data_IF_293403205108
#
_entry.id   IF_293403205108
#
_cell.length_a   1.000
_cell.length_b   1.000
_cell.length_c   1.000
_cell.angle_alpha   90.00
_cell.angle_beta   90.00
_cell.angle_gamma   90.00
#
_symmetry.space_group_name_H-M   'P 1'
#
loop_
_entity.id
_entity.type
_entity.pdbx_description
1 polymer ?
#
# COMPACT_ATOMS: atom_id res chain seq x y z
N UNK A 1 -5.13 -12.16 20.10
CA UNK A 1 -4.66 -11.52 20.07
C UNK A 1 -4.63 -10.21 19.24
N UNK A 2 -4.80 -9.10 19.97
CA UNK A 2 -5.55 -7.84 18.94
C UNK A 2 -4.12 -7.33 19.00
N UNK A 3 -4.15 -6.16 17.39
CA UNK A 3 -3.40 -5.43 17.35
C UNK A 3 -3.99 -4.19 16.40
N UNK A 4 -3.68 -3.39 16.53
CA UNK A 4 -3.90 -1.78 16.04
C UNK A 4 -2.33 -0.68 15.49
N UNK A 5 -2.54 -0.30 14.89
CA UNK A 5 -1.48 0.52 13.78
C UNK A 5 -1.66 1.75 15.67
N UNK A 6 -0.44 2.65 15.50
CA UNK A 6 -0.86 4.19 16.43
C UNK A 6 -1.32 4.87 15.78
N UNK A 7 -2.20 5.15 16.43
CA UNK A 7 -3.22 5.96 15.35
C UNK A 7 -2.91 7.36 15.20
N UNK A 8 -1.74 8.17 15.63
CA UNK A 8 -0.79 9.22 15.43
C UNK A 8 -0.46 9.21 14.04
N UNK A 9 0.22 8.29 13.43
CA UNK A 9 0.58 8.79 12.15
C UNK A 9 -0.67 8.70 11.40
N UNK A 10 -1.99 8.51 11.19
CA UNK A 10 -2.88 8.38 10.63
C UNK A 10 -3.47 9.92 11.13
N UNK A 11 -3.76 10.69 11.86
CA UNK A 11 -3.80 11.58 12.44
C UNK A 11 -3.02 13.05 11.92
N UNK A 12 -1.78 12.86 11.93
CA UNK A 12 -0.26 13.91 11.29
C UNK A 12 -0.70 13.76 9.76
N UNK A 13 -1.04 12.48 9.37
CA UNK A 13 -1.37 12.61 7.64
C UNK A 13 -2.66 13.29 7.65
N UNK A 14 -3.29 13.16 8.15
CA UNK A 14 -4.80 13.92 7.85
C UNK A 14 -4.37 15.29 8.37
N UNK A 15 -3.75 15.70 8.72
CA UNK A 15 -3.47 17.05 9.32
C UNK A 15 -2.25 17.95 8.45
N UNK A 16 -1.59 16.97 8.45
CA UNK A 16 -0.30 17.64 7.07
C UNK A 16 -0.48 17.78 5.38
N UNK A 17 -2.35 17.01 5.52
CA UNK A 17 -2.54 17.03 4.21
C UNK A 17 -3.68 18.26 4.50
N UNK A 18 -4.25 18.99 5.71
CA UNK A 18 -5.14 20.15 5.41
C UNK A 18 -6.42 19.23 5.04
N UNK A 19 -6.99 18.20 5.50
CA UNK A 19 -8.17 17.11 5.41
C UNK A 19 -8.90 17.29 6.01
N UNK A 20 -8.49 18.44 7.80
CA UNK A 20 -9.83 18.29 8.84
C UNK A 20 -10.79 18.38 8.08
N UNK A 21 -12.15 17.31 8.37
CA UNK A 21 -13.78 17.31 8.07
C UNK A 21 -13.77 17.53 6.26
N UNK A 22 -12.68 17.01 5.90
CA UNK A 22 -13.30 16.43 4.18
C UNK A 22 -14.24 15.21 4.28
N UNK A 23 -14.86 15.20 3.28
CA UNK A 23 -15.50 13.89 2.57
C UNK A 23 -14.79 13.05 2.94
N UNK A 24 -14.60 11.90 3.48
CA UNK A 24 -14.01 10.60 3.31
C UNK A 24 -14.65 9.79 2.09
N UNK A 25 -13.46 9.05 1.91
CA UNK A 25 -13.53 7.53 1.16
C UNK A 25 -13.27 6.44 1.43
N UNK A 26 -14.75 5.54 0.47
CA UNK A 26 -14.18 4.21 0.96
C UNK A 26 -13.34 3.08 0.32
N UNK A 27 -12.21 4.02 -0.56
CA UNK A 27 -11.01 3.17 -1.11
C UNK A 27 -9.62 4.10 -0.78
N UNK A 28 -8.97 3.39 -0.43
CA UNK A 28 -7.64 4.27 -0.08
C UNK A 28 -6.69 4.42 -1.42
N UNK A 29 -7.14 3.60 -2.58
CA UNK A 29 -6.02 4.19 -3.45
C UNK A 29 -7.11 3.75 -4.81
N UNK A 30 -7.05 4.25 -6.01
CA UNK A 30 -7.41 4.04 -7.27
C UNK A 30 -6.46 3.42 -8.37
N UNK A 31 -6.46 2.50 -8.86
CA UNK A 31 -5.69 2.69 -10.24
C UNK A 31 -6.19 3.49 -11.00
N UNK A 32 -4.76 4.47 -11.20
CA UNK A 32 -4.53 6.02 -12.90
C UNK A 32 -5.13 5.18 -13.67
N UNK A 33 -5.67 5.60 -14.57
CA UNK A 33 -5.56 5.34 -16.12
C UNK A 33 -4.14 6.03 -16.68
N UNK A 34 -3.91 5.07 -17.76
CA UNK A 34 -2.22 5.38 -17.96
C UNK A 34 -2.48 6.76 -18.60
N UNK A 35 -3.43 7.29 -19.45
CA UNK A 35 -3.28 8.80 -19.62
C UNK A 35 -2.88 9.44 -18.30
N UNK A 36 -3.42 9.52 -16.94
CA UNK A 36 -3.46 10.33 -15.82
C UNK A 36 -2.08 9.95 -15.49
N UNK A 37 -1.86 8.79 -15.54
CA UNK A 37 0.00 8.71 -15.43
C UNK A 37 1.28 9.55 -16.41
N UNK A 38 0.68 9.53 -17.55
CA UNK A 38 1.57 9.99 -18.27
C UNK A 38 1.49 11.58 -18.51
N UNK A 39 0.30 12.04 -17.98
CA UNK A 39 0.42 13.66 -18.89
C UNK A 39 0.40 14.45 -17.63
N UNK A 40 0.71 13.86 -16.18
CA UNK A 40 0.74 14.82 -15.22
C UNK A 40 1.72 15.81 -14.57
N UNK A 41 1.73 16.70 -14.58
CA UNK A 41 2.69 18.13 -14.22
C UNK A 41 3.56 17.53 -13.26
N UNK A 42 5.01 17.85 -13.28
CA UNK A 42 5.55 17.67 -11.80
C UNK A 42 5.41 18.61 -11.02
N UNK A 43 5.67 18.36 -9.50
CA UNK A 43 5.14 18.88 -8.87
C UNK A 43 6.52 19.80 -8.48
N UNK A 44 6.16 21.68 -7.91
CA UNK A 44 6.73 22.40 -8.17
C UNK A 44 8.05 21.80 -6.94
N UNK A 45 9.29 22.30 -6.75
CA UNK A 45 10.11 21.59 -6.04
C UNK A 45 10.44 22.02 -4.49
N UNK A 46 9.54 23.16 -4.11
CA UNK A 46 9.37 23.92 -2.83
C UNK A 46 8.40 22.70 -2.53
N UNK A 47 7.71 21.79 -3.13
CA UNK A 47 6.57 21.41 -2.75
C UNK A 47 7.17 19.11 -2.40
N UNK A 48 8.20 18.74 -3.22
CA UNK A 48 8.93 17.96 -3.19
C UNK A 48 9.22 17.28 -1.43
N UNK A 49 9.89 18.16 -0.51
CA UNK A 49 9.78 17.98 0.57
C UNK A 49 8.77 17.48 1.71
N UNK A 50 7.84 18.54 1.15
CA UNK A 50 6.21 17.82 2.17
C UNK A 50 5.91 16.57 1.62
N UNK A 51 5.81 16.29 0.25
CA UNK A 51 5.22 15.03 -0.43
C UNK A 51 6.00 13.91 0.45
N UNK A 52 7.01 13.94 0.02
CA UNK A 52 7.78 13.06 0.45
C UNK A 52 8.23 12.72 2.04
N UNK A 53 7.28 13.56 2.94
CA UNK A 53 7.55 13.65 4.78
C UNK A 53 6.33 13.10 4.44
N UNK A 54 5.13 13.57 3.93
CA UNK A 54 4.12 12.76 4.49
C UNK A 54 3.50 11.09 3.25
N UNK A 55 4.35 10.88 2.15
CA UNK A 55 4.67 9.53 2.05
C UNK A 55 5.17 8.53 2.55
N UNK A 56 6.49 8.80 3.07
CA UNK A 56 7.12 8.28 3.84
C UNK A 56 5.95 7.64 5.11
N UNK A 57 5.64 8.90 5.74
CA UNK A 57 4.69 8.19 7.14
C UNK A 57 3.80 6.98 6.38
N UNK A 58 2.97 7.48 5.69
CA UNK A 58 1.98 6.43 4.88
C UNK A 58 2.50 5.43 4.45
N UNK A 59 3.67 5.45 4.26
CA UNK A 59 4.95 4.01 4.40
C UNK A 59 4.65 3.26 5.29
N UNK A 60 5.78 4.03 6.32
CA UNK A 60 5.53 3.51 8.03
C UNK A 60 4.19 3.13 8.39
N UNK A 61 3.38 3.66 8.65
CA UNK A 61 1.90 2.90 8.26
C UNK A 61 1.53 1.99 7.63
N UNK A 62 1.90 1.58 6.28
CA UNK A 62 1.08 1.00 5.93
C UNK A 62 2.00 -0.49 6.60
N UNK A 63 2.81 -0.76 7.06
CA UNK A 63 3.67 -2.19 8.00
C UNK A 63 2.42 -2.47 8.80
N UNK A 64 1.48 -1.81 9.29
CA UNK A 64 0.97 -2.10 10.27
C UNK A 64 -0.74 -2.11 10.49
N UNK A 65 -0.91 -1.01 8.70
CA UNK A 65 -2.04 -1.25 7.91
C UNK A 65 -2.43 -1.70 6.97
N UNK A 66 -2.53 -3.01 6.62
CA UNK A 66 -2.50 -3.75 5.23
C UNK A 66 -3.28 -3.20 3.96
N UNK A 67 -4.72 -2.86 4.95
CA UNK A 67 -5.56 -2.18 3.66
C UNK A 67 -5.59 -0.88 2.83
N UNK A 68 -4.06 -0.25 3.61
CA UNK A 68 -3.26 0.75 2.92
C UNK A 68 -2.37 0.86 2.55
N UNK A 69 -1.80 -0.97 2.25
CA UNK A 69 -0.47 -0.94 1.89
C UNK A 69 -0.18 -1.00 0.01
N UNK A 70 -1.12 -1.18 -0.51
CA UNK A 70 -1.00 -1.19 -2.15
C UNK A 70 -0.89 0.51 -2.02
N UNK A 71 -1.80 1.18 -1.63
CA UNK A 71 -2.14 3.15 -2.26
C UNK A 71 -0.70 3.49 -1.58
N UNK A 72 -0.18 3.06 -0.57
CA UNK A 72 1.04 3.70 0.19
C UNK A 72 2.34 3.48 -1.01
N UNK A 73 2.32 2.03 -1.67
CA UNK A 73 3.54 1.43 -2.17
C UNK A 73 3.68 2.34 -3.67
N UNK A 74 2.09 2.35 -4.46
CA UNK A 74 2.07 3.57 -5.62
C UNK A 74 2.58 4.82 -5.49
N UNK A 75 1.92 5.73 -4.10
CA UNK A 75 2.24 6.70 -3.84
C UNK A 75 3.73 6.81 -3.65
N UNK A 76 4.51 6.28 -2.72
CA UNK A 76 5.88 5.68 -3.18
C UNK A 76 6.89 6.28 -4.07
N UNK A 77 6.33 5.49 -5.39
CA UNK A 77 6.98 5.24 -6.42
C UNK A 77 7.22 6.35 -6.86
N UNK A 78 6.33 7.73 -6.29
CA UNK A 78 6.83 8.71 -7.56
C UNK A 78 7.62 9.71 -5.82
N UNK A 79 8.39 9.37 -5.00
CA UNK A 79 9.35 10.43 -4.54
C UNK A 79 10.40 10.83 -4.59
N UNK A 80 10.81 10.35 -6.00
CA UNK A 80 11.67 10.92 -6.29
C UNK A 80 11.69 12.13 -7.17
N UNK A 81 10.54 12.03 -8.51
CA UNK A 81 9.67 12.84 -9.18
C UNK A 81 8.29 13.14 -8.94
N UNK A 82 7.63 13.70 -7.83
CA UNK A 82 6.80 14.10 -7.06
C UNK A 82 5.17 14.52 -8.45
N UNK A 83 4.49 14.22 -9.23
CA UNK A 83 3.45 15.08 -9.74
C UNK A 83 2.46 15.18 -8.97
N UNK A 84 1.62 16.05 -9.63
CA UNK A 84 0.09 16.74 -9.13
C UNK A 84 -0.56 15.86 -9.03
N UNK A 85 -0.65 14.39 -9.92
CA UNK A 85 -1.74 12.86 -9.61
C UNK A 85 -0.95 12.50 -8.58
N UNK A 86 0.29 12.12 -8.24
CA UNK A 86 0.65 11.57 -6.97
C UNK A 86 0.18 12.24 -5.85
N UNK A 87 0.31 13.70 -5.75
CA UNK A 87 -0.57 14.66 -4.89
C UNK A 87 -2.17 14.29 -4.34
N UNK A 88 -2.90 13.85 -5.58
CA UNK A 88 -4.18 13.68 -6.00
C UNK A 88 -4.29 12.29 -5.15
N UNK A 89 -3.81 11.20 -5.02
CA UNK A 89 -3.47 9.97 -4.85
C UNK A 89 -3.21 10.43 -3.20
N UNK A 90 -2.15 10.84 -3.01
CA UNK A 90 -1.98 10.98 -1.23
C UNK A 90 -2.99 11.40 -0.96
N UNK A 91 -3.90 12.74 -1.27
CA UNK A 91 -5.06 13.00 -0.61
C UNK A 91 -6.15 12.16 -0.39
N UNK A 92 -6.35 11.42 -1.57
CA UNK A 92 -6.93 9.92 -1.46
C UNK A 92 -6.85 9.48 -0.03
N UNK A 93 -5.68 8.90 -0.35
CA UNK A 93 -5.42 8.03 1.08
C UNK A 93 -5.91 8.67 2.35
N UNK A 94 -5.09 9.97 2.41
CA UNK A 94 -5.86 10.74 3.59
C UNK A 94 -7.10 10.54 3.81
N UNK A 95 -8.11 11.50 2.71
CA UNK A 95 -9.53 11.26 2.85
C UNK A 95 -10.17 9.81 3.68
N UNK A 96 -9.21 8.41 2.93
CA UNK A 96 -9.93 7.47 3.51
C UNK A 96 -9.49 7.30 5.03
N UNK A 97 -7.75 7.20 5.54
CA UNK A 97 -7.65 7.25 6.84
C UNK A 97 -8.36 7.91 7.76
N UNK A 98 -8.81 9.42 7.14
CA UNK A 98 -10.29 10.43 8.09
C UNK A 98 -11.23 9.19 7.93
N UNK A 99 -11.64 8.54 7.17
CA UNK A 99 -13.26 7.89 7.29
C UNK A 99 -12.89 6.37 7.89
N UNK A 100 -11.29 6.27 7.95
CA UNK A 100 -11.33 4.80 8.52
C UNK A 100 -10.05 4.80 9.12
N UNK A 101 -9.90 6.06 10.73
CA UNK A 101 -8.90 6.30 11.22
C UNK A 101 -8.35 5.01 12.52
N UNK A 102 -9.29 4.14 12.60
CA UNK A 102 -8.70 2.82 13.39
C UNK A 102 -8.88 1.55 12.69
N UNK A 103 -8.51 0.63 12.45
CA UNK A 103 -8.75 -0.82 12.55
C UNK A 103 -7.65 -2.11 13.52
N UNK A 104 -8.44 -2.44 13.56
CA UNK A 104 -8.17 -3.88 14.53
C UNK A 104 -8.16 -5.21 14.65
N UNK A 105 -6.87 -5.43 14.07
CA UNK A 105 -6.58 -7.35 13.99
C UNK A 105 -6.99 -8.03 14.87
N UNK A 106 -8.36 -8.86 14.87
CA UNK A 106 -8.09 -9.74 15.65
C UNK A 106 -7.37 -10.92 14.91
N UNK A 107 -6.60 -11.55 15.64
CA UNK A 107 -5.81 -12.98 15.99
C UNK A 107 -6.67 -14.11 16.98
N UNK A 108 -7.64 -14.90 16.40
CA UNK A 108 -8.13 -15.85 17.77
C UNK A 108 -6.86 -16.75 17.05
N UNK A 109 -6.75 -17.30 18.69
CA UNK A 109 -5.65 -18.56 18.85
C UNK A 109 -6.32 -19.53 17.87
N UNK A 110 -5.51 -20.24 17.21
CA UNK A 110 -5.87 -21.42 16.32
C UNK A 110 -5.16 -22.66 16.08
N UNK A 111 -5.29 -23.57 16.01
CA UNK A 111 -4.22 -24.90 15.85
C UNK A 111 -4.18 -24.83 14.33
N UNK A 112 -2.52 -24.68 13.86
CA UNK A 112 -2.23 -24.53 12.54
C UNK A 112 -2.30 -26.40 11.96
N UNK A 113 -2.99 -26.28 11.24
CA UNK A 113 -3.42 -27.47 10.72
C UNK A 113 -2.10 -27.86 9.35
N UNK A 114 -2.40 -26.85 8.40
CA UNK A 114 -1.45 -26.55 7.65
C UNK A 114 -1.01 -25.15 7.25
N UNK A 115 0.64 -25.39 6.56
CA UNK A 115 0.83 -23.96 5.56
C UNK A 115 1.00 -23.95 4.40
N UNK A 116 0.23 -22.99 3.79
CA UNK A 116 -0.25 -22.51 2.49
C UNK A 116 0.77 -21.18 2.34
N UNK A 117 1.33 -21.29 1.27
CA UNK A 117 2.04 -19.63 1.24
C UNK A 117 1.51 -20.07 -0.35
N UNK A 118 1.08 -18.17 -0.63
CA UNK A 118 0.83 -17.60 -2.21
C UNK A 118 1.76 -16.85 -2.19
N UNK A 119 2.56 -17.47 -3.31
CA UNK A 119 3.31 -16.32 -4.71
C UNK A 119 2.60 -15.75 -5.45
N UNK A 120 2.90 -14.40 -5.94
CA UNK A 120 2.26 -13.57 -6.98
C UNK A 120 3.03 -12.90 -8.00
N UNK A 121 3.23 -13.33 -9.19
CA UNK A 121 3.91 -12.63 -10.00
C UNK A 121 3.27 -11.27 -10.53
N UNK A 122 3.54 -9.68 -10.11
CA UNK A 122 2.77 -8.96 -11.04
C UNK A 122 3.58 -8.21 -11.93
N UNK A 123 3.44 -9.19 -13.17
CA UNK A 123 3.59 -8.84 -14.91
C UNK A 123 3.14 -7.90 -15.13
N UNK A 124 3.69 -6.60 -14.71
CA UNK A 124 3.26 -5.48 -15.32
C UNK A 124 2.13 -4.46 -15.04
N UNK A 125 2.33 -3.67 -13.99
CA UNK A 125 1.20 -2.66 -13.38
C UNK A 125 1.51 -0.94 -14.12
N UNK A 126 1.31 -0.74 -15.33
CA UNK A 126 1.54 0.10 -16.07
C UNK A 126 3.34 0.89 -15.75
N UNK A 127 3.97 -0.22 -16.33
CA UNK A 127 5.79 0.32 -16.21
C UNK A 127 5.64 1.25 -17.44
N UNK A 128 6.60 2.76 -16.78
CA UNK A 128 7.58 3.42 -18.06
C UNK A 128 8.28 2.96 -18.65
N UNK A 129 8.45 2.00 -18.25
CA UNK A 129 10.39 1.43 -18.20
C UNK A 129 9.70 -0.50 -18.36
N UNK A 130 9.06 -1.12 -19.35
CA UNK A 130 9.29 -2.42 -19.80
C UNK A 130 10.39 -2.59 -19.84
N UNK A 131 11.84 -2.55 -18.96
CA UNK A 131 12.51 -3.42 -19.45
C UNK A 131 12.07 -4.88 -18.24
N UNK A 132 12.12 -5.90 -19.10
CA UNK A 132 11.61 -6.80 -18.03
C UNK A 132 12.77 -7.59 -18.28
N UNK A 133 13.51 -7.24 -16.75
CA UNK A 133 14.23 -8.55 -16.02
C UNK A 133 14.42 -9.33 -15.86
N UNK A 134 14.38 -10.34 -17.15
CA UNK A 134 14.28 -12.05 -17.09
C UNK A 134 15.52 -12.87 -16.18
N UNK A 135 14.99 -12.46 -14.94
CA UNK A 135 15.41 -13.39 -13.72
C UNK A 135 15.40 -14.72 -14.36
N UNK A 136 16.71 -15.16 -15.01
CA UNK A 136 16.94 -16.18 -15.19
C UNK A 136 17.48 -17.37 -14.04
N UNK A 137 16.24 -17.68 -13.58
CA UNK A 137 16.88 -18.60 -11.96
C UNK A 137 17.72 -19.84 -12.72
N UNK A 138 18.71 -19.71 -11.86
CA UNK A 138 19.57 -21.33 -12.30
C UNK A 138 18.48 -22.39 -12.31
N UNK A 139 18.56 -23.13 -13.03
CA UNK A 139 17.70 -24.62 -13.48
C UNK A 139 17.26 -25.42 -12.01
N UNK A 140 18.39 -25.56 -10.85
CA UNK A 140 18.15 -25.82 -9.68
C UNK A 140 17.61 -24.97 -8.70
N UNK A 141 16.96 -24.32 -8.56
CA UNK A 141 16.03 -23.42 -7.81
C UNK A 141 14.70 -23.54 -8.38
N UNK A 142 14.23 -24.37 -9.51
CA UNK A 142 13.42 -24.54 -10.40
C UNK A 142 12.31 -25.78 -9.53
N UNK A 143 12.62 -26.00 -8.35
CA UNK A 143 12.60 -27.09 -8.13
C UNK A 143 12.30 -26.59 -6.37
N UNK A 144 12.62 -25.78 -5.70
CA UNK A 144 11.88 -24.92 -4.88
C UNK A 144 10.58 -24.07 -4.78
N UNK A 145 10.65 -23.94 -5.94
CA UNK A 145 9.13 -22.93 -6.40
C UNK A 145 7.26 -24.46 -5.75
N UNK A 146 7.45 -24.84 -5.11
CA UNK A 146 6.53 -25.14 -4.67
C UNK A 146 6.12 -24.36 -3.79
N UNK A 147 4.54 -23.35 -4.48
CA UNK A 147 3.66 -22.81 -3.22
C UNK A 147 3.67 -23.11 -2.10
N UNK A 148 4.46 -22.20 -1.16
CA UNK A 148 3.84 -22.45 -0.18
C UNK A 148 2.65 -21.22 0.88
N UNK A 149 1.28 -22.05 0.49
CA UNK A 149 0.30 -21.14 1.04
C UNK A 149 0.31 -21.19 2.68
N UNK A 150 0.33 -20.28 3.22
CA UNK A 150 0.26 -20.20 4.78
C UNK A 150 -1.46 -19.42 5.50
N UNK A 151 -2.16 -20.76 5.44
CA UNK A 151 -3.46 -20.82 5.71
C UNK A 151 -3.31 -21.29 7.28
N UNK A 152 -4.34 -20.05 7.93
CA UNK A 152 -4.65 -20.44 9.24
C UNK A 152 -6.41 -21.26 9.41
N UNK A 153 -6.38 -22.43 9.02
CA UNK A 153 -8.37 -22.95 8.77
C UNK A 153 -7.90 -23.20 10.27
N UNK A 154 -9.35 -22.22 10.83
CA UNK A 154 -9.99 -22.29 12.36
C UNK A 154 -11.29 -23.31 11.64
N UNK A 155 -10.89 -24.07 12.58
CA UNK A 155 -12.49 -25.09 12.68
C UNK A 155 -13.20 -24.57 14.00
N UNK A 156 -14.52 -23.96 13.37
CA UNK A 156 -15.55 -23.93 14.45
C UNK A 156 -15.60 -24.85 14.88
N UNK A 157 -15.49 -24.92 16.45
CA UNK A 157 -16.56 -26.27 17.32
C UNK A 157 -17.29 -25.74 17.57
N UNK A 158 -18.98 -26.32 16.93
CA UNK A 158 -19.40 -26.84 17.30
C UNK A 158 -19.81 -27.01 19.09
#
# INVERSE_FOLDING_TARGET
MEYEADPRHVEQIVRDLDLMGSKSVTTPGLKPTFEQACHSNLLPPEKHRAFRAIAARANYLAMDRPDVQYAAKEICRWMAAPTEASVVALKRLGRYLQGCPRVIFRYPWQSAEKVDAYSDTDWTSVSKDTKVHKWRLPHDLIALHQVVELHASGHQLQ
#
